data_IF_402423162409
#
_entry.id   IF_402423162409
#
_cell.length_a   1.000
_cell.length_b   1.000
_cell.length_c   1.000
_cell.angle_alpha   90.00
_cell.angle_beta   90.00
_cell.angle_gamma   90.00
#
_symmetry.space_group_name_H-M   'P 1'
#
loop_
_entity.id
_entity.type
_entity.pdbx_description
1 polymer ?
#
# COMPACT_ATOMS: atom_id res chain seq x y z
N UNK A 1 -9.62 -24.96 -12.55
CA UNK A 1 -9.36 -23.87 -12.65
C UNK A 1 -7.98 -23.21 -11.70
N UNK A 2 -7.67 -22.87 -11.81
CA UNK A 2 -6.42 -22.68 -10.20
C UNK A 2 -6.48 -20.98 -10.79
N UNK A 3 -6.94 -20.58 -9.45
CA UNK A 3 -7.45 -19.11 -8.83
C UNK A 3 -5.85 -18.51 -9.17
N UNK A 4 -5.74 -17.56 -10.39
CA UNK A 4 -4.87 -16.77 -10.24
C UNK A 4 -4.28 -15.85 -9.02
N UNK A 5 -3.85 -16.56 -8.08
CA UNK A 5 -2.93 -15.84 -6.94
C UNK A 5 -2.02 -14.63 -7.80
N UNK A 6 -2.76 -13.64 -7.51
CA UNK A 6 -1.90 -12.16 -7.42
C UNK A 6 -1.01 -12.27 -7.10
N UNK A 7 0.73 -12.45 -7.62
CA UNK A 7 2.06 -12.61 -7.06
C UNK A 7 2.36 -11.50 -6.42
N UNK A 8 2.08 -11.13 -5.13
CA UNK A 8 2.26 -9.81 -4.26
C UNK A 8 3.36 -10.14 -3.47
N UNK A 9 4.70 -10.13 -3.55
CA UNK A 9 5.04 -10.02 -2.21
C UNK A 9 5.30 -8.60 -1.87
N UNK A 10 5.34 -9.07 -0.22
CA UNK A 10 5.01 -8.03 0.78
C UNK A 10 6.57 -7.63 0.93
N UNK A 11 7.69 -6.29 0.37
CA UNK A 11 8.44 -6.13 0.51
C UNK A 11 9.00 -4.89 1.62
N UNK A 12 7.99 -4.47 2.40
CA UNK A 12 8.23 -3.49 3.48
C UNK A 12 6.67 -3.39 4.12
N UNK A 13 6.62 -3.64 5.96
CA UNK A 13 5.51 -3.94 6.09
C UNK A 13 6.20 -2.70 7.18
N UNK A 14 5.23 -1.73 8.19
CA UNK A 14 5.31 -1.41 9.70
C UNK A 14 3.93 -1.02 10.01
N UNK A 15 3.82 -1.24 11.16
CA UNK A 15 2.78 -0.99 12.54
C UNK A 15 2.96 -0.08 13.42
N UNK A 16 1.94 0.78 13.46
CA UNK A 16 2.39 1.71 14.29
C UNK A 16 0.88 1.90 14.87
N UNK A 17 0.52 2.39 16.51
CA UNK A 17 -0.17 2.52 17.48
C UNK A 17 -0.60 3.92 17.73
N UNK A 18 -1.67 4.56 17.48
CA UNK A 18 -1.60 5.61 17.90
C UNK A 18 -3.09 6.21 18.26
N UNK A 19 -3.64 6.59 19.12
CA UNK A 19 -5.07 6.90 19.78
C UNK A 19 -5.63 5.76 19.98
N UNK A 20 -5.79 4.63 20.29
CA UNK A 20 -6.28 3.49 20.46
C UNK A 20 -6.49 2.91 19.05
N UNK A 21 -5.68 3.46 17.96
CA UNK A 21 -5.76 2.58 16.62
C UNK A 21 -4.59 1.76 16.35
N UNK A 22 -4.67 0.85 15.94
CA UNK A 22 -3.70 0.14 14.84
C UNK A 22 -3.88 0.46 13.89
N UNK A 23 -2.91 0.53 12.98
CA UNK A 23 -2.28 0.73 11.40
C UNK A 23 -0.88 -0.13 11.26
N UNK A 24 -1.34 -0.76 9.83
CA UNK A 24 -0.74 -1.79 9.29
C UNK A 24 -0.30 -1.33 8.08
N UNK A 25 0.89 -0.88 7.75
CA UNK A 25 0.74 -0.30 6.06
C UNK A 25 2.19 -1.46 5.72
N UNK A 26 1.72 -1.97 4.09
CA UNK A 26 2.54 -2.42 3.13
C UNK A 26 3.09 -2.04 2.09
N UNK A 27 3.44 -1.82 1.98
CA UNK A 27 4.38 -2.08 0.31
C UNK A 27 4.36 -3.28 -0.03
N UNK A 28 3.77 -3.79 -1.17
CA UNK A 28 3.49 -4.96 -2.18
C UNK A 28 4.53 -4.44 -3.23
N UNK A 29 5.44 -5.36 -3.78
CA UNK A 29 5.66 -5.54 -5.64
C UNK A 29 5.12 -6.82 -5.81
N UNK A 30 4.55 -6.93 -7.48
CA UNK A 30 4.05 -7.29 -8.35
C UNK A 30 5.50 -8.29 -9.49
N UNK A 31 5.80 -8.97 -9.07
CA UNK A 31 6.88 -9.31 -10.48
C UNK A 31 6.20 -10.03 -11.59
N UNK A 32 6.83 -9.61 -12.44
CA UNK A 32 6.09 -9.79 -13.94
C UNK A 32 6.31 -11.14 -14.49
N UNK A 33 5.29 -11.71 -14.38
CA UNK A 33 5.42 -13.43 -14.59
C UNK A 33 3.52 -13.11 -15.79
N UNK A 34 3.12 -11.66 -14.57
CA UNK A 34 1.74 -11.94 -15.25
C UNK A 34 1.09 -10.02 -15.73
N UNK A 35 2.10 -9.20 -15.94
CA UNK A 35 1.93 -7.86 -16.08
C UNK A 35 1.98 -7.78 -17.50
N UNK A 36 1.35 -6.75 -18.07
CA UNK A 36 1.25 -6.49 -20.21
C UNK A 36 2.44 -6.51 -20.41
N UNK A 37 3.22 -5.30 -19.39
CA UNK A 37 4.69 -5.19 -19.11
C UNK A 37 5.65 -5.52 -18.98
N UNK A 38 6.41 -6.65 -20.03
CA UNK A 38 7.20 -7.67 -19.53
C UNK A 38 8.44 -7.68 -18.60
N UNK A 39 9.01 -6.18 -18.04
CA UNK A 39 10.23 -6.20 -17.96
C UNK A 39 10.12 -5.21 -16.47
N UNK A 40 8.90 -5.01 -15.81
CA UNK A 40 9.04 -3.62 -14.48
C UNK A 40 8.20 -4.03 -13.35
N UNK A 41 8.46 -4.33 -12.29
CA UNK A 41 8.50 -4.45 -11.23
C UNK A 41 6.74 -3.38 -10.84
N UNK A 42 5.40 -3.83 -10.40
CA UNK A 42 4.72 -2.83 -9.69
C UNK A 42 4.54 -2.46 -8.38
N UNK A 43 4.17 -1.47 -8.03
CA UNK A 43 3.90 -1.55 -6.46
C UNK A 43 3.30 -1.31 -6.22
N UNK A 44 2.39 -1.54 -5.28
CA UNK A 44 1.10 -1.63 -4.64
C UNK A 44 1.67 -1.14 -3.16
N UNK A 45 -0.03 -0.56 -2.50
CA UNK A 45 0.24 -0.55 -1.17
C UNK A 45 -1.26 -0.30 -0.66
N UNK A 46 -0.96 -0.91 0.46
CA UNK A 46 -2.15 -1.60 1.27
C UNK A 46 -2.00 -0.89 2.74
N UNK A 47 -3.50 0.01 3.32
CA UNK A 47 -3.48 0.15 4.73
C UNK A 47 -4.15 -0.64 5.19
N UNK A 48 -3.63 -0.74 6.23
CA UNK A 48 -5.40 -1.09 7.60
C UNK A 48 -5.23 -0.70 8.92
N UNK A 49 -5.92 -0.43 9.12
CA UNK A 49 -6.87 0.15 10.59
C UNK A 49 -7.39 -0.61 11.26
N UNK A 50 -7.22 -0.83 12.36
CA UNK A 50 -7.96 -1.67 13.39
C UNK A 50 -8.36 -0.80 14.68
N UNK A 51 -9.68 -0.09 15.33
CA UNK A 51 -9.71 0.39 16.15
C UNK A 51 -10.20 -0.57 17.25
N UNK A 52 -10.04 0.28 18.64
CA UNK A 52 -10.15 -0.50 19.81
C UNK A 52 -11.43 -1.31 20.03
N UNK A 53 -12.31 -1.23 19.42
CA UNK A 53 -13.49 -2.16 19.55
C UNK A 53 -13.22 -3.19 18.72
N UNK A 54 -12.12 -3.24 17.76
CA UNK A 54 -12.08 -4.23 16.76
C UNK A 54 -12.69 -3.91 15.60
N UNK A 55 -12.82 -3.04 14.74
CA UNK A 55 -12.97 -2.70 13.23
C UNK A 55 -11.87 -2.32 12.34
N UNK A 56 -12.49 -2.94 11.67
CA UNK A 56 -11.27 -3.02 10.84
C UNK A 56 -11.86 -2.04 9.46
N UNK A 57 -10.75 -1.12 8.96
CA UNK A 57 -10.80 -0.72 7.72
C UNK A 57 -9.59 -0.80 6.77
N UNK A 58 -9.82 -1.31 5.85
CA UNK A 58 -8.96 -0.99 4.81
C UNK A 58 -9.08 -0.46 3.59
N UNK A 59 -7.91 -0.25 3.09
CA UNK A 59 -7.92 0.70 1.63
C UNK A 59 -6.43 0.26 1.18
N UNK A 60 -6.35 -0.11 -0.52
CA UNK A 60 -5.80 -0.27 -1.54
C UNK A 60 -4.93 0.65 -2.72
N UNK A 61 -3.81 0.76 -2.83
CA UNK A 61 -3.56 1.59 -4.15
C UNK A 61 -3.12 0.30 -4.80
N UNK A 62 -2.91 -0.24 -5.95
CA UNK A 62 -2.60 -1.41 -6.55
C UNK A 62 -2.02 -0.74 -7.98
N UNK A 63 -0.75 -1.07 -8.00
CA UNK A 63 -0.12 -0.95 -9.24
C UNK A 63 0.26 0.45 -9.46
N UNK A 64 0.35 1.42 -8.99
CA UNK A 64 0.46 2.41 -9.03
C UNK A 64 1.65 3.07 -9.13
N UNK A 65 2.44 2.50 -9.07
CA UNK A 65 4.44 3.05 -8.86
C UNK A 65 4.49 1.79 -9.86
N UNK A 66 5.76 2.03 -10.84
CA UNK A 66 6.90 1.36 -11.60
C UNK A 66 8.54 1.53 -11.01
N UNK A 67 8.54 2.65 -10.02
CA UNK A 67 9.54 3.00 -9.32
C UNK A 67 9.49 2.68 -8.10
N UNK A 68 10.79 1.91 -7.48
CA UNK A 68 11.07 1.38 -5.89
C UNK A 68 10.82 2.78 -5.26
N UNK A 69 11.98 4.31 -5.51
CA UNK A 69 12.45 4.87 -4.73
C UNK A 69 10.67 5.36 -4.30
N UNK A 70 10.09 5.63 -5.52
CA UNK A 70 9.04 6.60 -5.43
C UNK A 70 7.74 6.20 -4.53
N UNK A 71 8.00 4.75 -4.46
CA UNK A 71 6.40 3.86 -3.56
C UNK A 71 7.27 3.90 -2.00
N UNK A 72 8.96 3.90 -2.12
CA UNK A 72 8.93 3.62 -0.54
C UNK A 72 8.65 5.20 0.24
N UNK A 73 9.10 6.29 -1.05
CA UNK A 73 8.64 7.58 -0.03
C UNK A 73 7.51 8.03 -0.12
N UNK A 74 6.45 7.52 -1.17
CA UNK A 74 5.07 7.75 -0.72
C UNK A 74 4.50 6.79 0.86
N UNK A 75 5.13 5.45 0.57
CA UNK A 75 4.80 5.01 1.82
C UNK A 75 5.67 5.24 3.36
N UNK A 76 6.52 5.58 3.44
CA UNK A 76 6.85 6.34 4.11
C UNK A 76 6.67 7.65 4.86
N UNK A 77 6.22 8.62 3.83
CA UNK A 77 4.72 10.31 4.18
C UNK A 77 3.93 9.20 4.73
N UNK A 78 2.76 8.11 3.95
CA UNK A 78 1.81 7.49 4.79
C UNK A 78 2.08 7.03 6.28
N UNK A 79 2.84 5.95 6.33
CA UNK A 79 3.13 5.93 7.65
C UNK A 79 4.04 7.24 8.83
N UNK A 80 4.40 8.24 8.16
CA UNK A 80 4.66 9.48 9.15
C UNK A 80 3.57 10.16 9.34
N UNK A 81 2.88 10.11 8.39
CA UNK A 81 1.11 11.36 9.17
C UNK A 81 0.09 10.22 9.44
N UNK A 82 0.28 9.18 9.65
CA UNK A 82 -0.69 8.08 10.24
C UNK A 82 -2.35 8.42 9.31
N UNK A 83 -1.94 8.13 7.89
CA UNK A 83 -2.26 8.07 6.92
C UNK A 83 -3.70 7.00 7.47
N UNK A 84 -4.77 7.29 6.89
CA UNK A 84 -6.04 6.21 7.43
C UNK A 84 -6.29 5.54 5.77
N UNK A 85 -7.00 4.38 5.84
CA UNK A 85 -7.84 3.97 4.87
C UNK A 85 -8.67 4.94 4.12
N UNK A 86 -9.21 5.69 4.93
CA UNK A 86 -10.02 6.90 3.98
C UNK A 86 -8.97 7.93 3.70
N UNK A 87 -8.28 7.94 3.63
CA UNK A 87 -7.28 9.43 3.31
C UNK A 87 -6.21 8.20 2.15
N UNK A 88 -6.03 7.53 2.06
CA UNK A 88 -4.98 7.01 0.98
C UNK A 88 -5.40 7.37 -0.41
N UNK A 89 -6.63 7.30 -1.07
CA UNK A 89 -6.78 7.76 -2.25
C UNK A 89 -6.85 9.57 -2.56
N UNK A 90 -6.44 9.92 -1.68
CA UNK A 90 -6.80 11.65 -1.30
C UNK A 90 -5.15 11.86 -1.49
N UNK A 91 -4.21 11.20 -1.18
CA UNK A 91 -3.43 11.43 -0.28
C UNK A 91 -2.04 11.18 -1.92
N UNK A 92 -2.85 9.72 -2.35
CA UNK A 92 -2.39 9.18 -3.70
C UNK A 92 -2.53 10.04 -4.67
N UNK A 93 -3.86 11.04 -4.64
CA UNK A 93 -4.45 11.73 -5.63
C UNK A 93 -3.11 13.21 -5.79
N UNK A 94 -3.03 13.83 -4.37
CA UNK A 94 -2.12 14.62 -4.25
C UNK A 94 -0.37 14.05 -4.52
N UNK A 95 -0.01 12.60 -4.37
CA UNK A 95 1.15 12.86 -5.23
C UNK A 95 1.33 12.93 -6.67
N UNK A 96 -0.11 12.13 -7.00
CA UNK A 96 0.49 11.92 -8.67
C UNK A 96 0.21 12.94 -9.88
N UNK A 97 -0.46 14.08 -8.82
CA UNK A 97 -0.64 15.86 -9.72
C UNK A 97 0.94 16.65 -8.87
N UNK A 98 1.34 16.29 -7.84
CA UNK A 98 2.91 16.88 -7.39
C UNK A 98 4.09 16.62 -8.58
#
# INVERSE_FOLDING_TARGET
MPNKKTDYDVIRREERTEDEHRYLYELLMRRGENVACWRMPLYSIRVNMTDEYGNEGTADAQDVFSDEEKALGFFEKLVRNLATPIDLPYVLEDEMLG
#
